data_IF_957734281809
#
_entry.id   IF_957734281809
#
_cell.length_a   1.000
_cell.length_b   1.000
_cell.length_c   1.000
_cell.angle_alpha   90.00
_cell.angle_beta   90.00
_cell.angle_gamma   90.00
#
_symmetry.space_group_name_H-M   'P 1'
#
loop_
_entity.id
_entity.type
_entity.pdbx_description
1 polymer ?
#
# COMPACT_ATOMS: atom_id res chain seq x y z
N UNK A 1 4.46 7.61 -0.03
CA UNK A 1 4.06 5.86 -0.09
C UNK A 1 2.81 5.83 -1.17
N UNK A 2 1.36 6.32 -0.47
CA UNK A 2 0.93 5.82 -1.37
C UNK A 2 0.61 6.73 -2.67
N UNK A 3 0.84 7.89 -2.75
CA UNK A 3 1.07 8.24 -4.60
C UNK A 3 1.79 7.62 -5.74
N UNK A 4 2.62 6.68 -4.89
CA UNK A 4 3.88 5.69 -5.58
C UNK A 4 3.25 4.80 -5.62
N UNK A 5 2.56 4.42 -4.46
CA UNK A 5 1.65 2.84 -5.01
C UNK A 5 0.51 3.17 -6.07
N UNK A 6 -0.36 4.29 -6.05
CA UNK A 6 -0.57 4.72 -7.27
C UNK A 6 0.12 4.90 -8.55
N UNK A 7 0.90 5.44 -8.85
CA UNK A 7 2.01 5.91 -9.98
C UNK A 7 2.50 4.74 -10.50
N UNK A 8 2.62 3.52 -9.80
CA UNK A 8 3.17 2.11 -10.07
C UNK A 8 2.86 1.07 -10.72
N UNK A 9 0.98 1.47 -10.02
CA UNK A 9 -0.03 0.96 -10.52
C UNK A 9 -0.49 1.25 -11.80
N UNK A 10 -0.26 2.83 -11.90
CA UNK A 10 -0.99 2.98 -13.16
C UNK A 10 0.10 2.89 -14.45
N UNK A 11 1.68 2.37 -13.73
CA UNK A 11 2.14 2.30 -14.95
C UNK A 11 2.26 1.07 -15.74
N UNK A 12 2.34 -0.26 -15.11
CA UNK A 12 1.97 -0.88 -15.29
C UNK A 12 1.02 -2.07 -15.19
N UNK A 13 0.06 -1.94 -15.21
CA UNK A 13 -1.29 -2.43 -15.28
C UNK A 13 -2.26 -1.77 -16.80
N UNK A 14 -3.15 -2.35 -17.38
CA UNK A 14 -3.32 -1.92 -18.20
C UNK A 14 -5.06 -1.05 -18.25
N UNK A 15 -5.30 -0.21 -19.61
CA UNK A 15 -6.30 0.65 -19.35
C UNK A 15 -7.76 0.40 -19.49
N UNK A 16 -8.73 1.20 -19.11
CA UNK A 16 -8.97 2.55 -18.46
C UNK A 16 -9.31 2.79 -17.03
N UNK A 17 -8.61 3.70 -15.83
CA UNK A 17 -8.62 3.40 -14.56
C UNK A 17 -9.19 4.77 -13.94
N UNK A 18 -10.40 4.48 -13.17
CA UNK A 18 -10.56 5.52 -12.47
C UNK A 18 -10.03 5.97 -11.18
N UNK A 19 -9.65 6.85 -10.69
CA UNK A 19 -8.83 7.15 -9.32
C UNK A 19 -9.60 8.52 -8.54
N UNK A 20 -9.54 7.96 -6.97
CA UNK A 20 -9.59 9.21 -6.37
C UNK A 20 -8.69 9.88 -5.33
N UNK A 21 -8.13 11.11 -5.41
CA UNK A 21 -7.30 11.36 -4.62
C UNK A 21 -7.87 12.67 -3.86
N UNK A 22 -7.24 13.21 -2.73
CA UNK A 22 -7.03 14.43 -2.22
C UNK A 22 -7.15 15.94 -2.92
N UNK A 23 -7.18 16.75 -2.18
CA UNK A 23 -7.46 18.05 -3.90
C UNK A 23 -5.80 18.49 -4.60
N UNK A 24 -4.69 18.35 -4.44
CA UNK A 24 -3.53 18.35 -4.51
C UNK A 24 -2.85 17.44 -5.61
N UNK A 25 -3.19 16.46 -5.03
CA UNK A 25 -2.44 15.15 -5.60
C UNK A 25 -2.99 14.70 -6.79
N UNK A 26 -4.19 14.86 -7.44
CA UNK A 26 -4.79 14.15 -8.42
C UNK A 26 -4.51 14.66 -9.92
N UNK A 27 -3.86 15.59 -10.15
CA UNK A 27 -3.26 16.02 -11.40
C UNK A 27 -2.49 15.66 -12.28
N UNK A 28 -1.53 14.60 -11.83
CA UNK A 28 -0.67 14.10 -12.67
C UNK A 28 -0.79 13.12 -12.95
N UNK A 29 -2.00 12.23 -11.43
CA UNK A 29 -2.50 10.57 -12.07
C UNK A 29 -3.74 11.06 -13.51
N UNK A 30 -4.30 12.25 -13.61
CA UNK A 30 -5.25 12.20 -14.52
C UNK A 30 -4.89 13.07 -16.24
N UNK A 31 -3.46 13.82 -16.06
CA UNK A 31 -2.63 13.60 -16.91
C UNK A 31 -2.04 13.02 -17.73
N UNK A 32 -1.66 11.13 -16.59
CA UNK A 32 -1.18 10.01 -17.27
C UNK A 32 -2.30 9.26 -17.64
N UNK A 33 -3.75 9.91 -17.47
CA UNK A 33 -4.78 9.21 -18.51
C UNK A 33 -5.97 8.59 -16.90
N UNK A 34 -5.68 8.50 -15.79
CA UNK A 34 -6.56 8.50 -15.09
C UNK A 34 -7.97 9.14 -14.83
N UNK A 35 -9.52 8.62 -15.02
CA UNK A 35 -10.22 9.38 -14.41
C UNK A 35 -10.78 9.66 -13.00
N UNK A 36 -11.17 10.90 -12.72
CA UNK A 36 -11.78 11.02 -11.46
C UNK A 36 -12.71 10.45 -10.93
N UNK A 37 -12.88 10.03 -9.87
CA UNK A 37 -14.10 9.93 -9.37
C UNK A 37 -14.97 10.71 -7.94
N UNK A 38 -15.76 10.95 -7.76
CA UNK A 38 -15.88 12.05 -6.45
C UNK A 38 -16.59 11.52 -5.17
N UNK A 39 -17.00 10.29 -5.26
CA UNK A 39 -17.26 9.41 -4.11
C UNK A 39 -16.37 7.96 -4.15
N UNK A 40 -16.22 7.29 -3.31
CA UNK A 40 -15.92 5.68 -3.25
C UNK A 40 -16.51 4.78 -4.07
N UNK A 41 -17.73 5.32 -4.14
CA UNK A 41 -19.20 4.50 -4.61
C UNK A 41 -18.81 4.45 -6.07
N UNK A 42 -18.36 5.65 -6.80
CA UNK A 42 -18.62 6.01 -8.04
C UNK A 42 -17.34 5.37 -8.72
N UNK A 43 -15.79 4.91 -7.69
CA UNK A 43 -15.22 4.54 -8.69
C UNK A 43 -15.31 2.58 -8.36
N UNK A 44 -16.21 2.43 -7.26
CA UNK A 44 -16.68 0.87 -7.32
C UNK A 44 -17.20 0.74 -8.30
N UNK A 45 -18.46 1.38 -8.59
CA UNK A 45 -19.33 1.05 -9.62
C UNK A 45 -18.46 1.14 -11.02
N UNK A 46 -17.13 1.71 -11.44
CA UNK A 46 -16.70 1.60 -12.47
C UNK A 46 -15.72 0.68 -12.36
N UNK A 47 -15.69 -0.22 -11.37
CA UNK A 47 -13.94 -1.06 -11.30
C UNK A 47 -14.92 -2.36 -11.03
N UNK A 48 -13.90 -3.65 -11.44
CA UNK A 48 -14.06 -5.23 -11.33
C UNK A 48 -13.25 -5.72 -9.60
N UNK A 49 -11.76 -4.50 -9.36
CA UNK A 49 -11.68 -4.41 -8.35
C UNK A 49 -11.14 -3.49 -7.98
N UNK A 50 -11.31 -2.86 -6.73
CA UNK A 50 -10.66 -1.43 -6.34
C UNK A 50 -9.62 -1.91 -5.05
N UNK A 51 -8.69 -0.97 -5.12
CA UNK A 51 -7.45 -1.42 -3.94
C UNK A 51 -8.12 0.22 -3.32
N UNK A 52 -7.66 0.23 -1.66
CA UNK A 52 -7.60 1.49 -0.48
C UNK A 52 -6.16 1.20 0.06
N UNK A 53 -5.82 1.91 -0.12
CA UNK A 53 -4.64 2.68 0.97
C UNK A 53 -4.42 4.10 1.29
N UNK A 54 -5.74 4.12 2.65
CA UNK A 54 -6.03 5.62 3.21
C UNK A 54 -5.12 5.65 4.67
N UNK A 55 -5.37 6.36 5.74
CA UNK A 55 -3.96 6.76 6.60
C UNK A 55 -4.20 5.67 8.04
N UNK A 56 -5.29 5.56 8.10
CA UNK A 56 -5.51 4.78 9.42
C UNK A 56 -7.24 3.90 9.27
N UNK A 57 -7.40 3.03 10.51
CA UNK A 57 -8.35 2.25 10.68
C UNK A 57 -9.28 3.33 10.56
N UNK A 58 -9.72 4.29 10.64
CA UNK A 58 -10.70 5.07 10.72
C UNK A 58 -11.37 5.95 10.00
N UNK A 59 -10.39 6.15 8.66
CA UNK A 59 -10.08 6.60 7.09
C UNK A 59 -10.40 5.14 6.60
N UNK A 60 -10.55 4.14 6.84
CA UNK A 60 -10.21 3.17 6.08
C UNK A 60 -12.56 2.59 6.69
N UNK A 61 -12.74 2.70 7.16
CA UNK A 61 -14.21 2.54 7.88
C UNK A 61 -14.83 3.55 7.44
N UNK A 62 -14.78 4.81 6.97
CA UNK A 62 -15.34 6.15 6.66
C UNK A 62 -15.24 5.31 5.00
N UNK A 63 -14.26 5.21 4.46
CA UNK A 63 -14.45 4.99 2.92
C UNK A 63 -15.20 3.69 2.70
N UNK A 64 -15.52 2.60 3.34
CA UNK A 64 -16.38 1.55 3.44
C UNK A 64 -18.24 1.79 3.52
N UNK A 65 -18.02 2.56 5.06
CA UNK A 65 -19.37 2.73 5.92
C UNK A 65 -19.95 3.84 5.24
N UNK A 66 -18.80 4.81 5.42
CA UNK A 66 -19.42 6.67 5.03
C UNK A 66 -20.74 6.60 3.90
N UNK A 67 -21.16 7.57 3.88
CA UNK A 67 -21.84 8.11 2.90
C UNK A 67 -21.29 8.02 1.17
N UNK A 68 -22.10 7.48 0.71
CA UNK A 68 -21.48 6.85 -0.93
C UNK A 68 -20.49 6.20 -0.72
N UNK A 69 -20.16 5.45 0.17
CA UNK A 69 -19.31 4.70 0.34
C UNK A 69 -18.87 3.33 -0.39
N UNK A 70 -17.93 2.58 -0.53
CA UNK A 70 -17.83 1.19 -0.95
C UNK A 70 -18.90 0.16 -1.18
N UNK A 71 -19.67 0.60 0.48
CA UNK A 71 -20.77 -0.49 0.32
C UNK A 71 -22.00 -0.31 -1.19
N UNK A 72 -22.27 0.65 -0.73
CA UNK A 72 -23.37 0.95 -2.14
C UNK A 72 -22.78 0.36 -3.81
N UNK A 73 -21.99 0.31 -3.92
CA UNK A 73 -21.40 -0.11 -5.00
C UNK A 73 -20.73 -1.69 -5.18
N UNK A 74 -20.52 -2.11 -4.22
CA UNK A 74 -19.87 -3.32 -3.95
C UNK A 74 -20.78 -4.44 -4.04
N UNK A 75 -20.70 -5.23 -5.67
CA UNK A 75 -21.83 -6.36 -5.77
C UNK A 75 -21.29 -7.30 -6.98
N UNK A 76 -21.70 -8.16 -7.36
CA UNK A 76 -21.93 -9.03 -8.52
C UNK A 76 -20.12 -9.48 -8.59
N UNK A 77 -19.73 -9.68 -7.25
CA UNK A 77 -18.10 -10.04 -6.83
C UNK A 77 -16.92 -9.41 -7.49
N UNK A 78 -17.58 -8.01 -7.82
CA UNK A 78 -16.14 -6.58 -7.68
C UNK A 78 -15.54 -7.63 -5.76
N UNK A 79 -14.56 -7.02 -6.31
CA UNK A 79 -12.98 -7.42 -5.63
C UNK A 79 -12.47 -5.47 -5.16
N UNK A 80 -12.39 -5.88 -3.08
CA UNK A 80 -11.77 -4.55 -2.53
C UNK A 80 -10.56 -4.88 -1.59
N UNK A 81 -9.61 -4.72 -2.23
CA UNK A 81 -8.08 -5.03 -1.96
C UNK A 81 -7.66 -3.64 -0.51
N UNK A 82 -8.08 -4.27 0.61
CA UNK A 82 -7.22 -3.65 1.98
C UNK A 82 -5.97 -3.26 1.65
N UNK A 83 -5.48 -2.14 1.44
CA UNK A 83 -3.82 -2.15 1.86
C UNK A 83 -3.50 -1.16 3.13
N UNK A 84 -4.23 -0.52 3.73
CA UNK A 84 -4.25 0.02 4.82
C UNK A 84 -3.61 -0.70 5.75
N UNK A 85 -2.57 -0.45 6.18
CA UNK A 85 -2.37 -0.85 7.87
C UNK A 85 -3.53 -0.83 9.09
N UNK A 86 -4.09 -1.52 9.18
CA UNK A 86 -5.18 -1.34 9.73
C UNK A 86 -5.18 -2.80 11.08
N UNK A 87 -6.28 -2.59 11.99
CA UNK A 87 -6.46 -3.87 13.06
C UNK A 87 -7.22 -4.56 12.60
N UNK A 88 -6.97 -6.48 13.27
CA UNK A 88 -7.33 -6.83 12.34
C UNK A 88 -9.24 -7.14 12.58
N UNK A 89 -9.27 -6.35 13.62
CA UNK A 89 -11.19 -6.13 13.99
C UNK A 89 -11.40 -5.81 12.57
N UNK A 90 -10.99 -4.46 12.73
CA UNK A 90 -11.75 -3.48 11.38
C UNK A 90 -11.52 -3.94 10.08
N UNK A 91 -10.33 -4.81 10.09
CA UNK A 91 -10.71 -5.72 8.89
C UNK A 91 -11.42 -6.55 8.89
N UNK A 92 -11.91 -7.51 9.89
CA UNK A 92 -13.07 -8.35 9.76
C UNK A 92 -14.38 -7.60 9.55
N UNK A 93 -14.74 -6.37 10.21
CA UNK A 93 -15.87 -5.64 10.24
C UNK A 93 -16.03 -5.47 8.69
N UNK A 94 -14.76 -4.46 8.05
CA UNK A 94 -15.13 -4.36 6.65
C UNK A 94 -14.78 -5.62 5.43
N UNK A 95 -14.42 -6.33 6.19
CA UNK A 95 -14.69 -8.22 5.22
C UNK A 95 -16.19 -8.43 5.16
N UNK A 96 -16.83 -8.45 6.15
CA UNK A 96 -17.82 -9.14 6.85
C UNK A 96 -19.25 -8.26 5.68
N UNK A 97 -19.01 -6.64 6.11
CA UNK A 97 -19.78 -6.20 5.52
C UNK A 97 -19.91 -5.68 3.81
N UNK A 98 -18.41 -6.20 3.00
CA UNK A 98 -18.01 -6.45 1.74
C UNK A 98 -19.00 -7.51 1.58
N UNK A 99 -18.88 -8.86 2.12
CA UNK A 99 -19.19 -10.02 1.60
C UNK A 99 -20.80 -10.41 1.95
N UNK A 100 -21.38 -9.43 3.04
CA UNK A 100 -22.60 -9.71 2.95
C UNK A 100 -23.35 -8.56 1.58
N UNK A 101 -22.70 -7.83 0.91
CA UNK A 101 -23.33 -7.52 -0.29
C UNK A 101 -22.97 -8.29 -1.53
N UNK A 102 -22.01 -9.19 -1.71
CA UNK A 102 -21.92 -9.84 -2.54
C UNK A 102 -20.88 -9.51 -3.63
N UNK A 103 -19.60 -8.99 -2.20
CA UNK A 103 -18.33 -8.54 -2.60
C UNK A 103 -17.35 -9.90 -2.59
N UNK A 104 -15.70 -9.82 -2.70
CA UNK A 104 -15.14 -9.88 -2.57
C UNK A 104 -14.18 -9.06 -1.79
N UNK A 105 -13.60 -9.83 -0.79
CA UNK A 105 -12.15 -9.10 0.22
C UNK A 105 -10.87 -9.66 0.71
N UNK A 106 -9.97 -8.91 0.38
CA UNK A 106 -8.47 -8.74 0.23
C UNK A 106 -8.03 -7.94 1.38
N UNK A 107 -7.33 -8.64 2.00
CA UNK A 107 -6.41 -7.16 3.22
C UNK A 107 -5.00 -7.71 2.38
N UNK A 108 -4.27 -6.53 2.15
CA UNK A 108 -3.05 -6.73 1.72
C UNK A 108 -1.73 -5.65 2.66
N UNK A 109 -1.95 -5.46 3.46
CA UNK A 109 -1.15 -4.32 4.22
C UNK A 109 0.37 -4.62 3.51
N UNK A 110 1.33 -3.60 3.07
CA UNK A 110 2.32 -3.48 2.59
C UNK A 110 3.57 -2.90 3.86
N UNK A 111 4.43 -3.88 3.48
CA UNK A 111 5.81 -3.29 4.20
C UNK A 111 7.01 -2.62 2.99
N UNK A 112 7.34 -1.76 4.08
CA UNK A 112 8.27 -0.77 2.62
C UNK A 112 7.94 0.98 3.34
N UNK A 113 8.97 1.57 2.71
CA UNK A 113 9.19 2.82 2.91
C UNK A 113 8.60 3.14 1.51
N UNK A 114 8.93 4.42 1.41
CA UNK A 114 8.86 5.45 0.42
C UNK A 114 9.80 5.22 -0.75
N UNK A 115 10.76 4.75 -0.50
CA UNK A 115 11.41 4.45 -1.54
C UNK A 115 11.20 2.47 -2.11
N UNK A 116 11.17 2.17 -1.31
CA UNK A 116 10.56 0.80 -1.68
C UNK A 116 9.27 0.62 -2.83
N UNK A 117 8.06 1.47 -2.58
CA UNK A 117 7.12 2.34 -3.09
C UNK A 117 7.29 2.29 -4.32
N UNK A 118 8.72 3.50 -4.62
CA UNK A 118 9.46 4.36 -5.91
C UNK A 118 9.90 3.08 -6.65
N UNK A 119 10.47 1.83 -6.03
CA UNK A 119 11.18 0.87 -7.04
C UNK A 119 10.30 -0.39 -7.22
N UNK A 120 9.23 -0.31 -6.90
CA UNK A 120 8.27 -1.80 -6.78
C UNK A 120 8.80 -2.71 -6.87
N UNK A 121 9.34 -2.69 -4.88
CA UNK A 121 10.16 -3.55 -3.89
C UNK A 121 9.59 -3.64 -2.62
N UNK A 122 7.58 -3.30 -2.52
CA UNK A 122 7.16 -3.19 -1.79
C UNK A 122 7.09 -4.97 -0.64
N UNK A 123 6.73 -5.06 0.14
CA UNK A 123 6.29 -6.79 0.87
C UNK A 123 5.00 -6.80 1.07
N UNK A 124 4.30 -7.41 0.52
CA UNK A 124 2.86 -7.19 0.25
C UNK A 124 2.27 -8.50 1.65
N UNK A 125 1.41 -8.26 2.28
CA UNK A 125 0.88 -9.48 3.22
C UNK A 125 -0.42 -9.92 2.78
N UNK A 126 -0.76 -10.30 2.20
CA UNK A 126 -1.89 -11.08 1.73
C UNK A 126 -3.05 -11.61 2.78
N UNK A 127 -4.11 -11.53 3.28
CA UNK A 127 -5.16 -12.44 3.74
C UNK A 127 -6.60 -12.18 3.01
N UNK A 128 -7.40 -13.27 3.63
CA UNK A 128 -8.68 -13.31 3.07
C UNK A 128 -8.96 -14.18 1.67
N UNK A 129 -9.70 -13.66 0.46
CA UNK A 129 -10.03 -14.25 -0.13
C UNK A 129 -8.94 -14.80 -1.44
N UNK A 130 -8.42 -16.28 -1.95
CA UNK A 130 -7.61 -16.47 -2.26
C UNK A 130 -8.20 -15.95 -3.80
N UNK A 131 -9.15 -16.11 -4.80
CA UNK A 131 -9.48 -16.07 -5.77
C UNK A 131 -9.13 -14.97 -6.03
N UNK A 132 -9.03 -13.32 -5.52
CA UNK A 132 -8.77 -12.23 -5.38
C UNK A 132 -7.47 -11.82 -5.03
N UNK A 133 -6.89 -12.97 -4.64
CA UNK A 133 -5.42 -12.67 -4.06
C UNK A 133 -4.70 -13.07 -5.80
N UNK A 134 -5.11 -14.43 -6.83
CA UNK A 134 -5.05 -14.72 -7.98
C UNK A 134 -5.28 -13.68 -9.06
N UNK A 135 -5.93 -12.79 -8.64
CA UNK A 135 -6.75 -11.93 -10.09
C UNK A 135 -6.18 -10.81 -9.57
N UNK A 136 -5.66 -10.41 -8.47
CA UNK A 136 -4.43 -9.46 -8.06
C UNK A 136 -2.63 -9.40 -8.29
N UNK A 137 -2.67 -10.84 -8.95
CA UNK A 137 -1.10 -11.00 -9.26
C UNK A 137 0.07 -10.02 -9.55
N UNK A 138 -0.72 -10.18 -11.03
CA UNK A 138 0.42 -8.72 -11.81
C UNK A 138 0.50 -7.43 -11.16
N UNK A 139 -0.55 -7.03 -10.18
CA UNK A 139 -0.82 -5.59 -9.24
C UNK A 139 0.49 -5.80 -7.78
N UNK A 140 0.46 -6.96 -7.91
CA UNK A 140 1.55 -7.48 -6.67
C UNK A 140 2.58 -7.21 -7.47
N UNK A 141 2.86 -7.97 -8.23
CA UNK A 141 4.44 -7.67 -9.32
C UNK A 141 4.68 -6.52 -9.69
N UNK A 142 3.91 -5.36 -9.99
CA UNK A 142 4.07 -4.05 -10.03
C UNK A 142 4.71 -3.24 -9.05
N UNK A 143 4.26 -3.57 -7.87
CA UNK A 143 4.24 -2.80 -6.39
C UNK A 143 5.01 -3.48 -5.89
N UNK A 144 5.46 -4.42 -5.71
CA UNK A 144 6.10 -5.56 -5.07
C UNK A 144 7.19 -6.63 -4.93
N UNK A 145 7.91 -6.64 -4.47
CA UNK A 145 9.18 -7.25 -4.86
C UNK A 145 8.54 -8.73 -4.33
N UNK A 146 7.47 -9.12 -3.95
CA UNK A 146 6.95 -10.45 -3.39
C UNK A 146 5.85 -10.32 -2.40
N UNK A 147 4.66 -10.98 -2.83
CA UNK A 147 3.08 -10.65 -1.89
C UNK A 147 3.21 -12.37 -1.11
N UNK A 148 2.66 -12.47 0.14
CA UNK A 148 2.63 -13.48 0.78
C UNK A 148 1.59 -13.49 0.76
N UNK A 149 0.63 -15.08 0.76
CA UNK A 149 -0.63 -15.83 1.34
C UNK A 149 -0.84 -15.52 2.59
N UNK A 150 -1.78 -15.27 3.52
CA UNK A 150 -1.56 -15.52 5.04
C UNK A 150 -2.60 -16.14 5.43
N UNK A 151 -3.61 -16.48 4.48
CA UNK A 151 -4.91 -17.31 4.81
C UNK A 151 -5.81 -16.83 5.59
N UNK A 152 -6.19 -16.58 5.99
CA UNK A 152 -7.82 -15.63 6.61
C UNK A 152 -7.55 -14.75 6.63
N UNK A 153 -8.76 -13.66 6.80
CA UNK A 153 -8.55 -12.73 7.39
C UNK A 153 -8.10 -11.80 8.60
N UNK A 154 -7.65 -10.58 8.27
CA UNK A 154 -6.65 -11.25 10.09
C UNK A 154 -5.39 -11.10 10.27
N UNK A 155 -4.81 -12.30 9.45
CA UNK A 155 -3.30 -12.64 9.75
C UNK A 155 -2.73 -11.23 8.78
N UNK A 156 -3.38 -11.02 8.07
CA UNK A 156 -2.08 -9.94 7.29
C UNK A 156 -2.02 -8.76 8.15
N UNK A 157 -3.11 -8.29 8.84
CA UNK A 157 -3.17 -7.57 9.76
C UNK A 157 -2.42 -7.47 10.98
N UNK A 158 -2.62 -8.50 11.83
CA UNK A 158 -1.51 -9.03 12.67
C UNK A 158 0.20 -9.58 12.40
N UNK A 159 0.08 -10.03 11.05
CA UNK A 159 1.53 -9.90 10.74
C UNK A 159 2.30 -8.27 10.70
N UNK A 160 1.73 -7.52 9.82
CA UNK A 160 1.85 -5.96 9.72
C UNK A 160 2.12 -5.58 11.06
N UNK A 161 1.13 -5.60 11.85
CA UNK A 161 1.71 -5.47 13.53
C UNK A 161 2.59 -5.89 14.01
N UNK A 162 2.88 -7.01 14.37
CA UNK A 162 4.26 -7.80 14.89
C UNK A 162 5.65 -7.44 14.07
N UNK A 163 5.43 -6.84 12.51
CA UNK A 163 6.83 -5.74 11.79
C UNK A 163 6.64 -4.93 12.17
N UNK A 164 5.64 -4.09 12.44
CA UNK A 164 5.92 -2.88 12.89
C UNK A 164 6.08 -2.48 14.28
N UNK A 165 6.06 -3.85 15.37
CA UNK A 165 6.76 -3.67 16.76
C UNK A 165 8.18 -3.95 16.47
N UNK A 166 8.38 -4.79 15.70
CA UNK A 166 9.98 -5.34 15.50
C UNK A 166 10.75 -4.09 15.44
N UNK A 167 10.13 -3.61 14.23
CA UNK A 167 10.68 -2.03 13.85
C UNK A 167 10.65 -0.51 14.68
N UNK A 168 9.43 -0.73 15.38
CA UNK A 168 9.44 0.28 16.75
C UNK A 168 10.61 -0.37 17.70
N UNK A 169 10.97 -1.21 18.03
CA UNK A 169 11.84 -2.07 18.74
C UNK A 169 13.32 -1.87 18.67
N UNK A 170 13.47 -1.76 17.26
CA UNK A 170 15.00 -1.60 16.53
C UNK A 170 15.18 -0.19 16.59
N UNK A 171 14.11 0.51 16.50
CA UNK A 171 14.48 2.10 16.27
C UNK A 171 14.49 2.77 17.63
N UNK A 172 14.05 2.07 18.48
CA UNK A 172 14.38 2.22 20.20
C UNK A 172 15.66 2.09 20.44
N UNK A 173 16.17 0.75 20.10
CA UNK A 173 17.33 0.35 20.62
C UNK A 173 18.41 1.38 19.57
N UNK A 174 18.39 1.60 18.80
CA UNK A 174 19.14 2.27 17.95
C UNK A 174 19.45 3.91 18.43
N UNK A 175 18.28 4.44 18.94
CA UNK A 175 17.96 5.85 19.44
C UNK A 175 18.74 6.03 20.67
N UNK A 176 18.54 4.50 21.94
CA UNK A 176 19.49 4.75 22.81
C UNK A 176 20.88 4.04 22.86
N UNK A 177 21.29 3.20 21.67
CA UNK A 177 22.88 2.72 21.11
C UNK A 177 23.29 4.42 20.89
N UNK A 178 22.88 5.48 20.20
CA UNK A 178 23.18 6.48 19.65
C UNK A 178 23.47 6.68 20.54
N UNK A 179 22.69 7.51 21.66
CA UNK A 179 22.71 8.55 22.93
C UNK A 179 23.79 8.06 23.56
N UNK A 180 24.16 6.66 23.98
CA UNK A 180 25.27 6.00 24.67
C UNK A 180 27.12 5.95 24.25
N UNK A 181 26.51 5.95 22.49
CA UNK A 181 27.76 6.20 21.85
C UNK A 181 28.21 8.08 22.13
N UNK A 182 27.25 8.92 21.73
CA UNK A 182 27.42 10.54 22.35
C UNK A 182 28.19 10.28 23.49
N UNK A 183 27.52 9.69 24.79
CA UNK A 183 28.13 9.69 26.09
C UNK A 183 28.82 9.38 25.96
N UNK A 184 29.61 8.36 25.98
CA UNK A 184 30.83 7.92 25.77
C UNK A 184 32.49 8.62 24.67
N UNK A 185 31.62 9.51 24.28
CA UNK A 185 32.58 10.50 23.91
C UNK A 185 32.98 10.03 21.97
N UNK A 186 32.35 8.88 22.03
CA UNK A 186 32.57 7.98 20.49
C UNK A 186 31.83 8.65 19.25
N UNK A 187 32.59 8.53 17.83
CA UNK A 187 31.80 8.50 16.75
C UNK A 187 30.44 8.03 16.60
N UNK A 188 29.22 8.80 16.48
CA UNK A 188 28.45 7.78 15.91
C UNK A 188 27.91 7.16 14.61
N UNK A 189 28.89 8.18 13.57
CA UNK A 189 29.44 7.75 12.01
C UNK A 189 29.94 6.42 12.17
N UNK A 190 31.11 6.58 13.10
CA UNK A 190 31.45 5.11 13.13
C UNK A 190 31.24 3.49 13.60
N UNK A 191 30.04 4.03 14.90
CA UNK A 191 29.21 3.25 15.06
C UNK A 191 28.17 3.00 14.08
N UNK A 192 28.24 3.63 13.04
CA UNK A 192 26.67 3.62 11.47
C UNK A 192 27.60 2.48 10.77
N UNK A 193 28.70 2.48 10.75
CA UNK A 193 29.67 1.95 9.49
C UNK A 193 30.12 0.77 10.42
N UNK A 194 30.39 0.27 11.46
CA UNK A 194 30.45 -1.04 12.67
C UNK A 194 29.02 -1.66 12.10
N UNK A 195 27.97 -1.07 12.50
CA UNK A 195 26.45 -1.38 12.47
C UNK A 195 26.29 -2.23 10.74
N UNK A 196 27.16 -1.08 10.06
CA UNK A 196 26.78 -1.98 8.35
C UNK A 196 27.63 -2.94 8.31
N UNK A 197 29.29 -3.07 8.59
CA UNK A 197 29.61 -3.96 8.68
C UNK A 197 29.76 -5.46 9.19
N UNK A 198 28.82 -5.35 10.51
CA UNK A 198 28.11 -6.60 11.67
C UNK A 198 26.97 -7.22 10.91
N UNK A 199 26.99 -7.82 12.22
CA UNK A 199 25.53 -8.61 11.73
C UNK A 199 24.38 -7.88 12.39
N UNK A 200 24.29 -7.37 12.77
CA UNK A 200 22.94 -6.07 13.09
C UNK A 200 22.84 -5.09 12.15
N UNK A 201 23.61 -5.12 10.33
CA UNK A 201 22.86 -4.54 9.52
C UNK A 201 21.78 -4.85 8.66
N UNK A 202 20.97 -3.81 8.80
CA UNK A 202 19.49 -3.75 8.49
C UNK A 202 19.72 -2.40 7.15
N UNK A 203 18.60 -2.55 6.50
CA UNK A 203 18.53 -1.25 5.32
C UNK A 203 17.55 -0.69 6.36
N UNK A 204 17.21 -0.49 7.49
CA UNK A 204 16.44 0.16 8.16
C UNK A 204 17.40 1.12 9.34
N UNK A 205 18.33 0.80 9.54
CA UNK A 205 19.16 1.19 10.75
C UNK A 205 20.12 1.73 9.99
N UNK A 206 20.50 1.84 8.61
CA UNK A 206 21.09 2.90 7.58
C UNK A 206 20.73 3.91 7.17
N UNK A 207 18.66 3.64 6.78
CA UNK A 207 18.07 4.51 6.24
C UNK A 207 17.91 5.56 7.65
N UNK A 208 17.48 4.93 8.67
CA UNK A 208 17.60 6.05 10.29
C UNK A 208 18.40 6.59 10.54
N UNK A 209 19.53 5.80 10.87
CA UNK A 209 21.09 6.13 11.17
C UNK A 209 21.56 7.40 10.63
N UNK A 210 21.43 7.18 9.36
CA UNK A 210 22.19 8.43 8.12
C UNK A 210 21.21 9.91 8.77
N UNK A 211 19.94 9.82 9.27
CA UNK A 211 18.91 11.08 9.77
C UNK A 211 19.13 11.43 10.85
N UNK A 212 18.76 12.51 11.70
CA UNK A 212 19.01 13.39 12.51
C UNK A 212 18.01 12.37 13.49
N UNK A 213 18.20 12.01 14.52
CA UNK A 213 16.97 11.53 15.50
C UNK A 213 15.89 12.55 15.80
N UNK A 214 16.30 13.38 16.11
CA UNK A 214 14.92 14.43 16.19
C UNK A 214 13.94 14.35 15.04
N UNK A 215 14.61 13.92 13.56
CA UNK A 215 13.49 13.27 12.69
C UNK A 215 12.43 11.81 12.46
N UNK A 216 13.26 11.42 13.47
CA UNK A 216 12.88 9.82 13.87
C UNK A 216 11.44 9.94 14.63
N UNK A 217 11.56 11.70 15.73
CA UNK A 217 9.63 11.92 16.17
C UNK A 217 9.11 12.44 15.72
N UNK A 218 9.37 12.99 14.78
CA UNK A 218 8.30 13.95 14.47
C UNK A 218 6.87 13.57 13.42
N UNK A 219 5.76 13.56 14.27
CA UNK A 219 4.81 13.08 13.46
C UNK A 219 4.84 12.97 12.09
N UNK A 220 3.78 11.62 11.58
CA UNK A 220 3.99 11.88 10.06
C UNK A 220 3.27 12.93 10.09
N UNK A 221 3.34 14.20 9.25
CA UNK A 221 2.84 14.99 9.08
C UNK A 221 2.27 14.99 7.50
N UNK A 222 0.69 15.06 7.28
CA UNK A 222 0.15 15.13 6.25
C UNK A 222 -1.47 14.28 6.49
N UNK A 223 -2.26 14.77 6.33
CA UNK A 223 -3.47 14.68 6.20
C UNK A 223 -3.96 14.17 4.95
N UNK A 224 -3.80 13.19 4.23
CA UNK A 224 -4.17 12.67 2.97
C UNK A 224 -4.63 11.41 2.61
N UNK A 225 -5.98 10.82 2.68
CA UNK A 225 -6.69 9.92 2.40
C UNK A 225 -6.15 9.70 0.55
N UNK A 226 -5.56 8.62 0.40
CA UNK A 226 -5.40 8.10 -1.36
C UNK A 226 -6.09 6.69 -1.60
N UNK A 227 -7.19 6.92 -2.09
CA UNK A 227 -7.56 5.65 -2.60
C UNK A 227 -7.23 5.20 -4.29
N UNK A 228 -6.30 3.81 -4.21
CA UNK A 228 -5.90 3.52 -5.01
C UNK A 228 -6.76 2.57 -5.99
N UNK A 229 -7.06 3.04 -7.38
CA UNK A 229 -7.50 1.92 -7.96
C UNK A 229 -7.22 1.37 -9.41
N UNK A 230 -7.47 -0.07 -9.09
CA UNK A 230 -6.63 -0.60 -10.22
C UNK A 230 -8.19 -1.81 -11.05
N UNK A 231 -8.54 -1.10 -12.34
CA UNK A 231 -9.38 -2.20 -13.02
C UNK A 231 -8.71 -3.53 -13.49
N UNK A 232 -8.77 -4.45 -13.34
CA UNK A 232 -8.63 -6.17 -13.56
C UNK A 232 -9.78 -6.28 -14.53
N UNK A 233 -9.71 -6.22 -15.94
CA UNK A 233 -10.91 -7.24 -16.46
C UNK A 233 -9.93 -8.25 -16.72
N UNK A 234 -10.57 -9.35 -16.68
CA UNK A 234 -9.82 -10.59 -16.60
C UNK A 234 -9.42 -10.75 -18.50
N UNK A 235 -8.68 -11.58 -18.65
CA UNK A 235 -8.41 -11.87 -19.96
C UNK A 235 -9.39 -12.96 -20.23
N UNK A 236 -10.15 -12.33 -21.28
CA UNK A 236 -11.41 -12.83 -21.57
C UNK A 236 -12.86 -12.11 -22.65
N UNK A 237 -12.69 -11.16 -22.52
CA UNK A 237 -13.87 -9.92 -22.90
C UNK A 237 -13.09 -8.89 -24.09
N UNK A 238 -13.23 -9.47 -25.28
CA UNK A 238 -12.60 -8.87 -26.32
C UNK A 238 -13.13 -7.36 -26.88
N UNK A 239 -12.39 -6.48 -26.71
CA UNK A 239 -12.59 -5.32 -27.70
C UNK A 239 -11.32 -4.91 -28.29
N UNK A 240 -11.23 -5.03 -29.57
CA UNK A 240 -10.55 -4.54 -30.66
C UNK A 240 -9.21 -3.25 -30.13
N UNK A 241 -8.49 -2.95 -29.32
CA UNK A 241 -7.70 -1.19 -30.00
C UNK A 241 -6.43 -1.75 -30.44
N UNK A 242 -6.04 -1.86 -31.95
CA UNK A 242 -4.71 -1.61 -32.39
C UNK A 242 -4.61 -0.10 -32.22
N UNK A 243 -3.17 -0.49 -31.50
CA UNK A 243 -2.32 0.87 -31.77
C UNK A 243 -0.57 0.95 -31.46
N UNK A 244 -0.35 0.84 -32.57
CA UNK A 244 1.38 0.36 -32.75
C UNK A 244 2.16 1.31 -32.32
N UNK A 245 3.16 1.01 -31.09
CA UNK A 245 4.01 1.22 -31.37
C UNK A 245 5.43 0.42 -31.66
N UNK A 246 6.01 1.33 -32.89
CA UNK A 246 7.27 0.62 -33.65
C UNK A 246 7.93 0.86 -32.36
N UNK A 247 8.88 -0.16 -31.75
CA UNK A 247 10.32 0.10 -31.22
C UNK A 247 11.16 0.15 -32.54
N UNK A 248 11.47 1.78 -32.64
CA UNK A 248 12.73 1.73 -33.26
C UNK A 248 14.14 2.15 -32.31
N UNK A 249 15.14 1.14 -32.07
CA UNK A 249 16.63 1.54 -31.75
C UNK A 249 17.05 2.11 -32.58
N UNK A 250 17.99 2.87 -31.88
CA UNK A 250 19.50 3.96 -33.12
C UNK A 250 19.98 4.35 -31.95
#
# INVERSE_FOLDING_TARGET
MRCRITGELFSQCYSPRRIRLGKETCRDFVKAGAVKGLTPADVVAASDITFCCVSNSHAAKEMVFGNCGVLHEIKDNKGYVEMTSIDPDTSQDISEAIMLRGGRYLEAPVSGSKKPAEDGTLIILAAGDRSLFNDCASCFEAIGRHAFYLGEVGNGSKMSLILNMLLGTTLAGLAEAMALCDRAELSQKDLLEILELGDLNSAVISQKGQGKIDAWLAPPGGETTVVIFLVLKPPGASTHASWGMRCQRG
#
